data_IF_415974298408
#
_entry.id   IF_415974298408
#
_cell.length_a   1.000
_cell.length_b   1.000
_cell.length_c   1.000
_cell.angle_alpha   90.00
_cell.angle_beta   90.00
_cell.angle_gamma   90.00
#
_symmetry.space_group_name_H-M   'P 1'
#
loop_
_entity.id
_entity.type
_entity.pdbx_description
1 polymer ?
#
# COMPACT_ATOMS: atom_id res chain seq x y z
N UNK A 1 6.11 35.18 -17.62
CA UNK A 1 6.93 33.97 -18.02
C UNK A 1 6.32 32.62 -17.42
N UNK A 2 5.94 31.81 -17.73
CA UNK A 2 5.31 30.02 -17.14
C UNK A 2 6.58 29.11 -17.40
N UNK A 3 6.69 28.35 -16.11
CA UNK A 3 7.86 27.41 -16.21
C UNK A 3 6.71 26.09 -15.80
N UNK A 4 7.37 25.08 -16.61
CA UNK A 4 6.63 23.24 -16.57
C UNK A 4 8.24 22.70 -16.65
N UNK A 5 7.67 21.33 -16.07
CA UNK A 5 9.09 20.48 -16.52
C UNK A 5 8.98 19.19 -15.97
N UNK A 6 9.72 17.88 -15.90
CA UNK A 6 9.24 16.65 -15.77
C UNK A 6 10.66 16.35 -14.66
N UNK A 7 10.21 15.59 -13.41
CA UNK A 7 11.14 15.44 -12.93
C UNK A 7 11.45 13.42 -12.86
N UNK A 8 12.35 12.67 -13.47
CA UNK A 8 12.57 11.22 -13.40
C UNK A 8 13.47 11.16 -12.72
N UNK A 9 12.76 9.74 -11.61
CA UNK A 9 13.86 9.53 -10.42
C UNK A 9 14.13 8.17 -10.42
N UNK A 10 14.85 7.29 -10.70
CA UNK A 10 14.99 5.86 -10.33
C UNK A 10 16.18 5.61 -9.47
N UNK A 11 15.58 4.45 -8.45
CA UNK A 11 16.43 4.07 -8.09
C UNK A 11 16.61 2.34 -7.79
N UNK A 12 17.43 1.65 -7.99
CA UNK A 12 17.93 0.72 -7.47
C UNK A 12 18.47 -0.09 -6.90
N UNK A 13 18.29 -1.22 -5.89
CA UNK A 13 18.79 -1.50 -4.72
C UNK A 13 18.96 -3.39 -4.93
N UNK A 14 20.15 -3.97 -5.09
CA UNK A 14 20.12 -5.22 -5.61
C UNK A 14 20.88 -6.39 -4.38
N UNK A 15 21.18 -6.04 -3.15
CA UNK A 15 21.82 -6.44 -2.29
C UNK A 15 21.68 -7.55 -1.94
N UNK A 16 19.95 -7.74 -1.68
CA UNK A 16 19.31 -8.85 -1.26
C UNK A 16 17.90 -8.92 -1.82
N UNK A 17 18.18 -9.12 -3.03
CA UNK A 17 16.90 -9.07 -4.02
C UNK A 17 17.30 -8.11 -5.13
N UNK A 18 16.24 -8.10 -5.68
CA UNK A 18 15.99 -6.88 -6.94
C UNK A 18 14.57 -5.91 -6.91
N UNK A 19 14.96 -4.99 -6.19
CA UNK A 19 14.03 -4.28 -5.59
C UNK A 19 14.19 -2.52 -7.04
N UNK A 20 13.03 -2.29 -7.55
CA UNK A 20 13.29 -0.96 -8.75
C UNK A 20 12.32 0.22 -8.20
N UNK A 21 12.51 1.08 -7.96
CA UNK A 21 11.55 2.56 -7.84
C UNK A 21 11.81 3.14 -9.52
N UNK A 22 10.89 3.45 -10.06
CA UNK A 22 10.71 4.51 -11.06
C UNK A 22 9.51 5.12 -11.19
N UNK A 23 9.68 6.76 -11.07
CA UNK A 23 8.78 7.56 -11.16
C UNK A 23 9.07 8.83 -11.64
N UNK A 24 7.94 9.38 -12.62
CA UNK A 24 8.04 10.41 -13.46
C UNK A 24 6.94 11.29 -12.81
N UNK A 25 7.69 13.06 -12.29
CA UNK A 25 6.51 13.71 -11.51
C UNK A 25 6.44 14.74 -12.48
N UNK A 26 5.36 15.43 -13.17
CA UNK A 26 4.85 16.60 -13.90
C UNK A 26 5.00 17.58 -13.27
N UNK A 27 5.87 18.35 -13.53
CA UNK A 27 5.90 19.79 -12.35
C UNK A 27 5.08 20.81 -13.36
N UNK A 28 4.38 22.08 -12.66
CA UNK A 28 3.94 23.00 -13.40
C UNK A 28 2.97 22.46 -14.20
N UNK A 29 1.80 23.60 -15.38
CA UNK A 29 2.57 24.82 -15.48
C UNK A 29 2.40 25.65 -14.34
N UNK A 30 3.64 26.92 -13.67
CA UNK A 30 3.60 27.98 -12.95
C UNK A 30 3.92 29.25 -13.66
N UNK A 31 2.97 30.14 -13.24
CA UNK A 31 3.61 31.80 -13.10
C UNK A 31 4.64 31.73 -12.90
N UNK A 32 6.20 32.14 -13.50
CA UNK A 32 7.35 32.80 -13.30
C UNK A 32 7.82 34.15 -12.56
N UNK A 33 7.56 34.96 -11.28
CA UNK A 33 8.06 36.27 -11.16
C UNK A 33 8.89 36.53 -11.25
N UNK A 34 9.43 37.48 -12.04
CA UNK A 34 11.08 37.96 -12.89
C UNK A 34 10.49 39.78 -12.10
N UNK A 35 10.86 39.62 -10.91
CA UNK A 35 11.65 41.55 -10.73
C UNK A 35 11.58 42.19 -12.15
N UNK A 36 12.97 41.37 -12.28
CA UNK A 36 13.91 42.28 -13.22
C UNK A 36 14.47 41.56 -14.39
N UNK A 37 14.63 41.88 -15.30
CA UNK A 37 15.57 40.84 -16.73
C UNK A 37 16.43 40.34 -16.16
N UNK A 38 17.55 41.30 -15.52
CA UNK A 38 18.60 39.79 -14.84
C UNK A 38 18.46 39.20 -13.36
N UNK A 39 17.59 39.47 -12.92
CA UNK A 39 17.19 38.16 -12.02
C UNK A 39 16.35 36.91 -12.10
N UNK A 40 16.31 36.57 -13.47
CA UNK A 40 15.59 35.85 -14.40
C UNK A 40 16.18 34.33 -13.89
N UNK A 41 17.38 34.35 -13.80
CA UNK A 41 18.17 32.75 -13.43
C UNK A 41 17.76 33.00 -12.13
N UNK A 42 18.23 33.64 -11.40
CA UNK A 42 17.80 33.57 -9.63
C UNK A 42 16.47 33.04 -9.57
N UNK A 43 15.15 33.51 -9.97
CA UNK A 43 14.19 33.15 -9.87
C UNK A 43 13.90 31.70 -10.37
N UNK A 44 14.33 31.63 -11.19
CA UNK A 44 14.37 29.93 -12.10
C UNK A 44 15.43 29.07 -11.09
N UNK A 45 15.94 29.07 -10.59
CA UNK A 45 16.42 28.46 -9.16
C UNK A 45 15.74 28.35 -8.40
N UNK A 46 15.46 29.75 -7.81
CA UNK A 46 14.73 29.04 -6.63
C UNK A 46 13.01 28.39 -6.82
N UNK A 47 12.77 28.58 -8.26
CA UNK A 47 11.35 27.85 -8.18
C UNK A 47 12.10 26.09 -8.32
N UNK A 48 12.79 25.68 -8.90
CA UNK A 48 13.04 24.68 -8.87
C UNK A 48 13.76 24.06 -7.88
N UNK A 49 14.08 24.79 -7.25
CA UNK A 49 14.66 24.47 -5.35
C UNK A 49 13.41 24.03 -4.52
N UNK A 50 12.15 24.54 -5.00
CA UNK A 50 10.82 24.75 -4.18
C UNK A 50 10.53 23.85 -4.39
N UNK A 51 10.21 23.06 -5.98
CA UNK A 51 9.66 22.18 -6.74
C UNK A 51 10.60 20.82 -6.08
N UNK A 52 11.83 20.65 -6.11
CA UNK A 52 12.57 19.60 -5.82
C UNK A 52 12.19 19.63 -4.35
N UNK A 53 12.42 20.04 -3.16
CA UNK A 53 12.53 20.35 -1.43
C UNK A 53 10.62 19.85 -1.69
N UNK A 54 9.94 20.61 -1.93
CA UNK A 54 8.48 20.23 -1.55
C UNK A 54 7.54 19.39 -2.37
N UNK A 55 7.22 19.53 -3.59
CA UNK A 55 6.88 18.43 -4.77
C UNK A 55 7.44 17.47 -4.94
N UNK A 56 8.68 17.25 -4.79
CA UNK A 56 9.37 16.18 -5.43
C UNK A 56 9.89 15.07 -3.89
N UNK A 57 10.98 16.01 -3.30
CA UNK A 57 11.25 15.15 -1.93
C UNK A 57 9.93 15.07 -0.63
N UNK A 58 9.73 15.95 -0.12
CA UNK A 58 8.44 15.55 0.85
C UNK A 58 7.46 14.54 0.12
N UNK A 59 6.62 14.80 -1.09
CA UNK A 59 5.57 13.99 -1.71
C UNK A 59 6.21 12.39 -1.49
N UNK A 60 7.44 12.11 -1.99
CA UNK A 60 8.18 10.82 -1.95
C UNK A 60 8.45 10.05 -0.53
N UNK A 61 8.88 11.08 0.36
CA UNK A 61 8.86 10.48 2.27
C UNK A 61 7.44 10.02 2.51
N UNK A 62 6.31 10.98 2.40
CA UNK A 62 4.96 11.18 2.16
C UNK A 62 4.14 9.97 1.88
N UNK A 63 4.96 9.63 0.68
CA UNK A 63 4.28 7.92 -0.20
C UNK A 63 4.93 7.34 0.94
N UNK A 64 6.29 7.13 0.91
CA UNK A 64 6.62 6.10 1.38
C UNK A 64 6.26 5.77 2.65
N UNK A 65 5.99 6.68 3.77
CA UNK A 65 5.28 6.67 5.12
C UNK A 65 3.86 6.15 5.13
N UNK A 66 3.18 6.55 4.11
CA UNK A 66 1.87 5.85 3.56
C UNK A 66 1.84 4.42 3.39
N UNK A 67 2.81 4.07 2.38
CA UNK A 67 2.79 2.79 2.38
C UNK A 67 3.48 1.62 3.39
N UNK A 68 4.30 2.00 4.42
CA UNK A 68 4.25 1.84 5.54
C UNK A 68 3.71 1.89 6.83
N UNK A 69 3.44 3.10 6.59
CA UNK A 69 2.62 3.18 8.22
C UNK A 69 0.92 3.54 8.23
N UNK A 70 0.83 3.98 7.06
CA UNK A 70 -0.43 4.38 6.58
C UNK A 70 -1.63 4.01 7.72
N UNK A 71 -2.97 4.58 7.82
CA UNK A 71 -4.25 4.27 8.43
C UNK A 71 -4.36 2.40 8.43
N UNK A 72 -4.77 1.94 9.39
CA UNK A 72 -5.06 0.83 9.29
C UNK A 72 -3.20 -0.32 9.06
N UNK A 73 -2.55 0.31 9.13
CA UNK A 73 -0.98 -0.24 8.81
C UNK A 73 -0.08 -0.24 7.92
N UNK A 74 -0.66 0.81 6.95
CA UNK A 74 -0.16 1.06 5.56
C UNK A 74 -0.32 0.26 4.62
N UNK A 75 -0.72 0.55 3.16
CA UNK A 75 -0.40 -0.42 1.88
C UNK A 75 0.21 -1.86 2.03
N UNK A 76 1.05 -1.89 2.62
CA UNK A 76 2.20 -3.40 2.75
C UNK A 76 1.38 -4.16 3.37
N UNK A 77 0.77 -3.57 4.52
CA UNK A 77 0.10 -4.56 5.93
C UNK A 77 -1.26 -5.03 5.42
N UNK A 78 -1.80 -3.94 4.19
CA UNK A 78 -3.27 -4.67 3.44
C UNK A 78 -2.87 -5.61 2.83
N UNK A 79 -1.80 -5.43 2.06
CA UNK A 79 -1.49 -7.06 1.17
C UNK A 79 -1.06 -8.17 2.26
N UNK A 80 -0.33 -7.88 3.05
CA UNK A 80 -0.07 -9.01 4.16
C UNK A 80 -0.01 -8.66 5.50
N UNK A 81 -0.74 -9.44 6.71
CA UNK A 81 -0.32 -9.06 7.89
C UNK A 81 0.75 -9.76 8.25
N UNK A 82 1.45 -8.82 9.49
CA UNK A 82 3.11 -9.59 9.63
C UNK A 82 2.42 -10.88 10.63
N UNK A 83 1.12 -10.56 11.45
CA UNK A 83 0.84 -11.49 11.92
C UNK A 83 -0.88 -11.70 12.28
N UNK A 84 -1.38 -13.26 12.18
CA UNK A 84 -3.00 -13.28 12.19
C UNK A 84 -3.69 -11.74 13.31
N UNK A 85 -4.91 -11.78 12.66
CA UNK A 85 -5.65 -11.14 13.32
C UNK A 85 -5.46 -11.36 15.00
N UNK A 86 -5.39 -12.68 15.48
CA UNK A 86 -5.06 -13.24 16.71
C UNK A 86 -3.94 -12.64 17.38
N UNK A 87 -3.51 -12.30 16.44
CA UNK A 87 -1.99 -11.79 17.19
C UNK A 87 -1.18 -13.08 17.75
N UNK A 88 -1.40 -14.22 17.71
CA UNK A 88 -0.57 -15.59 17.63
C UNK A 88 -0.39 -16.15 16.45
N UNK A 89 1.00 -16.85 16.06
CA UNK A 89 1.79 -17.75 15.15
C UNK A 89 0.56 -18.88 14.66
N UNK A 90 0.29 -18.59 13.24
CA UNK A 90 -0.46 -19.83 13.18
C UNK A 90 0.30 -21.17 14.33
N UNK A 91 -0.93 -22.01 14.21
CA UNK A 91 -0.97 -23.36 15.13
C UNK A 91 -0.84 -24.45 14.01
N UNK A 92 -0.10 -25.12 13.20
CA UNK A 92 -0.03 -25.76 11.51
C UNK A 92 -0.29 -26.89 12.71
N UNK A 93 -0.11 -27.81 13.34
CA UNK A 93 -0.40 -28.81 14.75
C UNK A 93 -1.88 -29.43 14.37
N UNK A 94 -2.76 -27.79 14.86
CA UNK A 94 -4.30 -28.16 14.98
C UNK A 94 -4.76 -27.31 14.19
N UNK A 95 -4.05 -26.95 12.52
CA UNK A 95 -4.72 -26.43 11.60
C UNK A 95 -5.44 -27.49 10.63
N UNK A 96 -5.31 -28.85 10.82
CA UNK A 96 -6.26 -29.72 10.28
C UNK A 96 -7.58 -30.08 10.46
N UNK A 97 -7.25 -30.04 12.09
CA UNK A 97 -8.31 -30.71 12.83
C UNK A 97 -9.72 -29.72 13.33
N UNK A 98 -9.23 -28.25 13.17
CA UNK A 98 -10.53 -27.50 13.01
C UNK A 98 -11.30 -27.65 11.95
N UNK A 99 -10.52 -27.89 10.58
CA UNK A 99 -11.39 -28.46 9.32
C UNK A 99 -12.61 -29.41 9.58
N UNK A 100 -11.66 -30.54 9.94
CA UNK A 100 -12.18 -31.90 10.53
C UNK A 100 -13.43 -31.86 11.57
N UNK A 101 -13.41 -31.25 12.30
CA UNK A 101 -14.19 -30.88 13.42
C UNK A 101 -15.66 -30.46 12.83
N UNK A 102 -15.21 -29.41 12.31
CA UNK A 102 -16.22 -28.42 11.45
C UNK A 102 -17.40 -29.43 10.37
N UNK A 103 -16.77 -30.07 9.24
CA UNK A 103 -17.06 -31.49 8.59
C UNK A 103 -17.96 -32.65 9.54
N UNK A 104 -17.30 -32.46 10.48
CA UNK A 104 -18.19 -33.73 11.39
C UNK A 104 -19.47 -33.37 11.97
N UNK A 105 -19.04 -31.93 12.08
CA UNK A 105 -20.23 -31.48 13.37
C UNK A 105 -21.65 -31.10 12.68
N UNK A 106 -21.45 -30.67 10.85
CA UNK A 106 -21.77 -30.16 9.82
C UNK A 106 -21.99 -31.67 9.22
N UNK A 107 -21.66 -32.49 9.68
CA UNK A 107 -22.26 -33.96 8.85
C UNK A 107 -23.38 -34.67 10.21
N UNK A 108 -23.14 -34.42 11.50
CA UNK A 108 -24.27 -34.53 12.50
C UNK A 108 -25.57 -33.99 12.75
N UNK A 109 -25.55 -32.94 11.93
CA UNK A 109 -26.70 -32.30 11.93
C UNK A 109 -27.67 -32.70 10.53
N UNK A 110 -26.80 -32.66 9.72
CA UNK A 110 -27.70 -33.30 8.26
C UNK A 110 -28.31 -34.67 8.67
N UNK A 111 -27.46 -35.81 9.32
CA UNK A 111 -28.03 -36.94 10.04
C UNK A 111 -29.16 -36.73 10.86
N UNK A 112 -29.31 -35.55 11.80
CA UNK A 112 -30.22 -36.06 12.71
C UNK A 112 -31.20 -35.14 11.66
N UNK A 113 -31.19 -34.01 10.75
CA UNK A 113 -32.80 -33.41 10.06
C UNK A 113 -32.71 -34.99 9.27
N UNK A 114 -32.50 -35.50 8.51
CA UNK A 114 -32.91 -36.73 7.70
C UNK A 114 -33.63 -37.68 8.54
N UNK A 115 -33.67 -37.96 9.70
CA UNK A 115 -34.09 -38.65 11.01
C UNK A 115 -35.51 -38.10 11.00
N UNK A 116 -35.50 -36.79 11.06
CA UNK A 116 -36.74 -35.92 11.42
C UNK A 116 -37.72 -35.73 10.30
N UNK A 117 -37.34 -36.07 8.99
CA UNK A 117 -38.26 -35.95 8.08
C UNK A 117 -38.63 -37.59 7.54
N UNK A 118 -38.12 -38.63 8.03
CA UNK A 118 -38.56 -39.61 7.78
C UNK A 118 -39.61 -40.09 8.66
N UNK A 119 -39.83 -39.35 10.06
CA UNK A 119 -40.56 -39.69 11.40
C UNK A 119 -41.90 -38.87 10.82
N UNK A 120 -41.88 -38.02 9.86
CA UNK A 120 -43.15 -37.14 10.02
C UNK A 120 -44.43 -37.29 9.15
N UNK A 121 -44.15 -38.60 8.60
CA UNK A 121 -44.98 -39.03 7.58
C UNK A 121 -46.39 -40.23 8.03
N UNK A 122 -46.95 -40.02 8.96
CA UNK A 122 -48.07 -40.43 9.05
C UNK A 122 -49.14 -40.15 9.72
#
# INVERSE_FOLDING_TARGET
>A
MEMSGVVDLVAHSFENGNVQMRSSIPLGPVPLAVPAPADTAASIVLQIQRWEDADVQSKLGELYDSVNNGEGGGMLKSLRRIMPVTRTRMDWKNAGVHRLARTMAERGEQQQQQQQQVGGGR
#
